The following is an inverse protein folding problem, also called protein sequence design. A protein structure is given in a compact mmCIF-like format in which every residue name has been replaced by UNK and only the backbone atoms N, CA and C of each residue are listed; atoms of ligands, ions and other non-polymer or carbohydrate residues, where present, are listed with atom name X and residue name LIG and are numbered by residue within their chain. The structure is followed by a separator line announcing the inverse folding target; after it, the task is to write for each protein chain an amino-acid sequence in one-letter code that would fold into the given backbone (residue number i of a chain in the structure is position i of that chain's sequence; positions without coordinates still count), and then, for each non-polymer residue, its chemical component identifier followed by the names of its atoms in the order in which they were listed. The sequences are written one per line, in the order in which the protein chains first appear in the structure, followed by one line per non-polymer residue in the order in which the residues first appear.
data_IF_484395029147
#
_entry.id   IF_484395029147
#
_cell.length_a   1.000
_cell.length_b   1.000
_cell.length_c   1.000
_cell.angle_alpha   90.00
_cell.angle_beta   90.00
_cell.angle_gamma   90.00
#
_symmetry.space_group_name_H-M   'P 1'
#
loop_
_entity.id
_entity.type
_entity.pdbx_description
1 polymer ?
#
# COMPACT_ATOMS: atom_id res chain seq x y z
N UNK A 1 -2.93 -14.73 -14.22
CA UNK A 1 -2.41 -13.79 -13.82
C UNK A 1 -2.07 -13.72 -12.74
N UNK A 2 -0.61 -13.44 -11.98
CA UNK A 2 -0.08 -13.11 -11.02
C UNK A 2 -0.57 -11.85 -10.51
N UNK A 3 -1.27 -11.30 -9.67
CA UNK A 3 -1.58 -10.06 -8.84
C UNK A 3 -0.28 -9.15 -9.05
N UNK A 4 0.05 -7.78 -9.32
CA UNK A 4 1.20 -6.95 -9.21
C UNK A 4 1.87 -7.00 -8.06
N UNK A 5 1.55 -7.40 -6.78
CA UNK A 5 2.37 -7.77 -5.38
C UNK A 5 3.41 -9.12 -6.09
N UNK A 6 3.03 -9.91 -7.23
CA UNK A 6 3.66 -11.14 -7.51
C UNK A 6 4.71 -10.85 -8.53
N UNK A 7 4.49 -10.08 -9.13
CA UNK A 7 5.27 -9.74 -10.25
C UNK A 7 6.77 -9.01 -9.95
N UNK A 8 6.74 -9.12 -8.73
CA UNK A 8 8.35 -8.41 -7.79
C UNK A 8 8.90 -8.68 -6.69
N UNK A 9 8.20 -9.62 -5.99
CA UNK A 9 8.30 -10.69 -4.79
C UNK A 9 9.20 -11.83 -5.15
N UNK A 10 8.96 -12.48 -6.26
CA UNK A 10 10.20 -14.13 -6.41
C UNK A 10 11.26 -13.11 -6.73
N UNK A 11 11.38 -12.02 -7.96
CA UNK A 11 12.92 -11.41 -7.91
C UNK A 11 13.54 -10.79 -6.96
N UNK A 12 12.83 -10.08 -5.89
CA UNK A 12 12.99 -9.53 -4.50
C UNK A 12 13.88 -10.66 -3.53
N UNK A 13 13.46 -11.48 -3.59
CA UNK A 13 13.99 -12.85 -2.61
C UNK A 13 14.48 -13.87 -3.57
N UNK A 14 15.03 -14.02 -4.71
CA UNK A 14 15.34 -14.57 -5.14
C UNK A 14 17.42 -14.44 -4.97
N UNK A 15 17.64 -13.23 -4.44
CA UNK A 15 19.30 -12.97 -4.22
C UNK A 15 19.30 -12.52 -2.71
N UNK A 16 18.14 -13.28 -1.96
CA UNK A 16 18.16 -13.40 -0.84
C UNK A 16 19.07 -14.47 -0.34
N UNK A 17 20.36 -14.59 0.56
CA UNK A 17 20.83 -15.50 0.54
C UNK A 17 20.33 -16.03 2.39
N UNK A 18 18.99 -15.29 2.84
CA UNK A 18 19.06 -16.02 4.47
C UNK A 18 17.29 -16.74 4.08
N UNK A 19 17.23 -16.64 2.56
CA UNK A 19 16.11 -17.30 2.75
C UNK A 19 15.95 -18.34 1.44
N UNK A 20 15.39 -19.65 1.64
CA UNK A 20 15.41 -20.79 0.35
C UNK A 20 13.69 -20.29 0.10
N UNK A 21 13.39 -20.22 -1.16
CA UNK A 21 12.48 -19.88 -1.92
C UNK A 21 11.91 -21.22 -2.20
N UNK A 22 10.70 -21.95 -1.44
CA UNK A 22 10.21 -23.30 -2.19
C UNK A 22 9.37 -22.73 -3.08
N UNK A 23 8.79 -23.23 -4.70
CA UNK A 23 8.37 -23.21 -5.37
C UNK A 23 7.28 -24.53 -5.91
N UNK A 24 5.58 -24.24 -6.48
CA UNK A 24 4.95 -25.39 -7.46
C UNK A 24 5.70 -25.20 -8.51
N UNK A 25 5.49 -26.53 -9.08
CA UNK A 25 5.93 -26.83 -10.84
C UNK A 25 5.01 -26.02 -11.59
N UNK A 26 5.64 -25.33 -12.71
CA UNK A 26 4.77 -24.33 -13.42
C UNK A 26 3.26 -24.50 -14.07
N UNK A 27 3.47 -25.70 -13.87
CA UNK A 27 2.10 -26.92 -14.59
C UNK A 27 1.06 -26.76 -13.22
N UNK A 28 1.72 -27.17 -11.67
CA UNK A 28 1.29 -27.30 -10.75
C UNK A 28 0.96 -26.23 -9.73
N UNK A 29 1.13 -24.75 -10.27
CA UNK A 29 0.84 -23.95 -9.73
C UNK A 29 -0.86 -23.28 -9.01
N UNK A 30 -1.94 -24.11 -9.46
CA UNK A 30 -3.34 -24.02 -9.61
C UNK A 30 -3.56 -25.15 -9.06
N UNK A 31 -2.86 -25.78 -8.67
CA UNK A 31 -3.00 -26.94 -8.01
C UNK A 31 -2.70 -27.29 -6.40
N UNK A 32 -4.60 -27.18 -6.28
CA UNK A 32 -4.51 -26.91 -4.13
C UNK A 32 -3.32 -27.90 -3.38
N UNK A 33 -3.56 -29.26 -4.15
CA UNK A 33 -2.67 -30.24 -3.23
C UNK A 33 -1.54 -30.24 -3.29
N UNK A 34 -0.79 -30.02 -4.69
CA UNK A 34 0.59 -29.39 -5.24
C UNK A 34 0.92 -27.98 -4.43
N UNK A 35 0.52 -27.48 -4.07
CA UNK A 35 0.22 -25.79 -3.01
C UNK A 35 0.62 -26.40 -1.84
N UNK A 36 -0.68 -27.37 -1.26
CA UNK A 36 -0.38 -28.09 -0.03
C UNK A 36 1.34 -28.55 0.57
N UNK A 37 1.48 -29.42 -0.50
CA UNK A 37 2.54 -30.16 -0.33
C UNK A 37 3.81 -29.11 0.21
N UNK A 38 3.90 -27.88 -0.76
CA UNK A 38 5.00 -27.07 -0.13
C UNK A 38 4.53 -25.78 0.91
N UNK A 39 2.95 -25.69 0.96
CA UNK A 39 2.85 -24.78 2.32
C UNK A 39 3.24 -25.36 3.82
N UNK A 40 2.88 -27.20 3.69
CA UNK A 40 3.50 -27.92 4.95
C UNK A 40 5.10 -27.89 5.22
N UNK A 41 6.35 -27.21 4.31
CA UNK A 41 7.76 -27.03 4.61
C UNK A 41 8.04 -25.73 4.66
N UNK A 42 6.71 -24.50 4.06
CA UNK A 42 7.35 -22.72 4.10
C UNK A 42 7.07 -22.41 5.93
N UNK A 43 7.88 -21.63 6.15
CA UNK A 43 7.31 -21.34 7.22
C UNK A 43 6.41 -19.59 7.35
N UNK A 44 7.11 -19.20 5.93
CA UNK A 44 5.76 -18.05 5.30
C UNK A 44 5.57 -18.79 3.80
N UNK A 45 3.58 -18.36 3.67
CA UNK A 45 3.34 -18.31 2.22
C UNK A 45 2.74 -17.08 2.08
N UNK A 46 3.40 -16.68 0.29
CA UNK A 46 2.68 -15.45 -0.07
C UNK A 46 1.64 -15.71 -0.99
N UNK A 47 0.33 -15.39 -0.70
CA UNK A 47 -0.22 -15.36 -2.28
C UNK A 47 -1.03 -14.57 -2.65
N UNK A 48 -0.05 -14.48 -3.91
CA UNK A 48 -0.18 -13.50 -5.06
C UNK A 48 -1.84 -13.77 -5.52
N UNK A 49 -2.69 -13.58 -5.25
CA UNK A 49 -3.40 -14.32 -5.89
C UNK A 49 -4.59 -13.85 -6.52
N UNK A 50 -5.80 -13.39 -6.95
CA UNK A 50 -7.06 -12.90 -7.18
C UNK A 50 -7.65 -13.53 -5.89
N UNK A 51 -8.93 -12.43 -5.44
CA UNK A 51 -9.71 -12.88 -4.33
C UNK A 51 -10.35 -13.97 -3.67
N UNK A 52 -10.96 -14.53 -4.58
CA UNK A 52 -11.79 -15.71 -4.50
C UNK A 52 -10.87 -17.12 -4.56
N UNK A 53 -9.22 -17.03 -5.46
CA UNK A 53 -8.45 -18.19 -5.30
C UNK A 53 -7.46 -17.35 -3.74
N UNK A 54 -7.19 -16.75 -3.45
CA UNK A 54 -6.94 -16.45 -2.58
C UNK A 54 -7.80 -17.38 -0.82
N UNK A 55 -9.01 -17.01 -1.38
CA UNK A 55 -10.21 -17.86 -0.19
C UNK A 55 -9.98 -19.15 -0.55
N UNK A 56 -9.88 -19.98 -1.63
CA UNK A 56 -9.96 -21.04 -1.67
C UNK A 56 -8.55 -21.95 -1.40
N UNK A 57 -6.94 -21.15 -1.47
CA UNK A 57 -6.37 -21.71 -0.87
C UNK A 57 -6.02 -21.53 0.56
N UNK A 58 -6.23 -20.07 1.61
CA UNK A 58 -6.81 -20.18 2.48
C UNK A 58 -7.60 -21.18 3.06
N UNK A 59 -8.69 -21.54 2.75
CA UNK A 59 -9.22 -22.81 3.26
C UNK A 59 -8.65 -23.67 3.53
N UNK A 60 -7.55 -24.03 2.22
CA UNK A 60 -7.02 -25.42 2.02
C UNK A 60 -5.34 -25.10 3.70
N UNK A 61 -5.21 -24.35 3.75
CA UNK A 61 -3.96 -24.00 4.32
C UNK A 61 -4.17 -23.23 5.79
N UNK A 62 -5.18 -22.93 5.81
CA UNK A 62 -5.56 -21.82 6.93
C UNK A 62 -4.75 -21.89 8.44
N UNK A 63 -4.94 -23.68 8.36
CA UNK A 63 -4.75 -25.09 9.43
C UNK A 63 -2.88 -24.99 10.23
N UNK A 64 -2.47 -24.47 8.68
CA UNK A 64 -1.05 -25.06 8.41
C UNK A 64 -0.32 -24.21 9.38
N UNK A 65 1.05 -24.56 10.02
CA UNK A 65 2.00 -24.03 11.07
C UNK A 65 2.68 -22.61 10.32
N UNK A 66 2.74 -22.82 9.04
CA UNK A 66 2.92 -21.79 8.09
C UNK A 66 2.42 -20.44 8.59
N UNK A 67 3.26 -19.14 8.22
CA UNK A 67 2.66 -17.77 8.29
C UNK A 67 2.24 -17.28 7.09
N UNK A 68 0.87 -16.63 6.91
CA UNK A 68 0.67 -16.15 5.42
C UNK A 68 0.49 -14.77 5.56
N UNK A 69 1.26 -14.48 4.07
CA UNK A 69 0.86 -12.97 4.01
C UNK A 69 0.15 -13.20 2.23
N UNK A 70 -1.30 -12.71 2.22
CA UNK A 70 -2.05 -12.62 1.70
C UNK A 70 -2.23 -10.68 0.92
N UNK A 71 -2.09 -10.99 -0.75
CA UNK A 71 -1.27 -9.67 -1.25
C UNK A 71 -3.24 -8.96 -1.88
N UNK A 72 -4.34 -10.00 -1.63
CA UNK A 72 -5.62 -9.80 -2.04
C UNK A 72 -6.14 -8.98 -1.34
N UNK A 73 -7.00 -8.25 -1.75
CA UNK A 73 -8.45 -7.58 -1.44
C UNK A 73 -9.28 -8.28 0.06
N UNK A 74 -9.11 -9.85 -0.57
CA UNK A 74 -9.89 -10.78 0.19
C UNK A 74 -9.66 -10.69 1.79
N UNK A 75 -8.76 -10.32 2.78
CA UNK A 75 -8.58 -10.18 4.43
C UNK A 75 -8.22 -8.93 4.74
N UNK A 76 -8.08 -7.45 4.32
CA UNK A 76 -7.94 -6.99 4.63
C UNK A 76 -8.68 -6.04 5.77
N UNK A 77 -9.74 -6.58 5.81
CA UNK A 77 -10.92 -6.04 7.13
C UNK A 77 -11.29 -7.14 7.71
N UNK A 78 -10.82 -8.79 7.56
CA UNK A 78 -11.29 -9.44 8.09
C UNK A 78 -10.47 -9.63 9.74
N UNK A 79 -11.69 -9.71 10.86
CA UNK A 79 -11.05 -10.18 11.45
C UNK A 79 -10.21 -11.11 12.10
N UNK A 80 -8.92 -11.06 13.11
CA UNK A 80 -8.06 -12.09 13.16
C UNK A 80 -6.74 -12.09 12.26
N UNK A 81 -6.85 -11.12 11.56
CA UNK A 81 -5.54 -11.17 10.48
C UNK A 81 -5.11 -9.61 10.91
N UNK A 82 -3.70 -9.71 11.05
CA UNK A 82 -2.71 -8.17 11.07
C UNK A 82 -3.37 -7.44 9.61
N UNK A 83 -3.07 -6.28 9.61
CA UNK A 83 -2.83 -5.36 8.42
C UNK A 83 -1.68 -5.24 8.79
N UNK A 84 -1.21 -5.08 7.46
CA UNK A 84 0.39 -4.98 6.61
C UNK A 84 0.98 -4.07 6.78
N UNK A 85 0.42 -3.33 7.54
CA UNK A 85 0.76 -1.31 7.21
C UNK A 85 1.52 -1.17 8.86
N UNK A 86 2.72 -1.51 9.44
CA UNK A 86 3.60 -1.66 10.74
C UNK A 86 3.83 0.00 10.90
N UNK A 87 3.88 0.63 10.13
CA UNK A 87 4.03 2.62 10.85
C UNK A 87 2.89 2.76 11.24
N UNK A 88 1.75 2.25 11.34
CA UNK A 88 0.51 3.19 11.68
C UNK A 88 0.58 2.15 13.45
N UNK A 89 1.40 1.67 14.26
CA UNK A 89 1.86 2.00 15.50
C UNK A 89 2.11 0.66 15.98
N UNK A 90 2.40 0.43 17.02
CA UNK A 90 3.41 -0.48 18.18
C UNK A 90 2.44 -2.19 17.95
N UNK A 91 1.31 -1.45 17.93
CA UNK A 91 0.14 -2.88 17.94
C UNK A 91 -0.15 -3.26 16.73
N UNK A 92 0.26 -2.76 15.46
CA UNK A 92 0.13 -3.19 13.80
C UNK A 92 1.57 -3.87 13.96
N UNK A 93 2.67 -3.39 14.46
CA UNK A 93 3.83 -4.08 14.16
C UNK A 93 3.66 -5.65 15.22
N UNK A 94 3.60 -5.11 16.34
CA UNK A 94 3.12 -6.50 17.26
C UNK A 94 2.59 -7.85 16.40
N UNK A 95 1.28 -7.07 15.76
CA UNK A 95 0.25 -8.03 15.50
C UNK A 95 1.01 -8.45 14.22
N UNK A 96 1.31 -8.20 13.16
CA UNK A 96 2.50 -8.63 12.32
C UNK A 96 3.16 -10.00 12.76
N UNK A 97 4.69 -9.43 13.74
CA UNK A 97 5.29 -10.17 14.65
C UNK A 97 4.28 -11.47 14.67
N UNK A 98 3.60 -11.18 15.84
CA UNK A 98 2.85 -12.98 16.24
C UNK A 98 1.76 -13.21 15.31
N UNK A 99 0.58 -12.85 14.65
CA UNK A 99 -0.44 -13.40 14.11
C UNK A 99 0.34 -14.00 13.22
N UNK A 100 -0.74 -15.06 12.92
CA UNK A 100 -0.46 -16.44 11.42
C UNK A 100 -0.61 -15.53 10.36
N UNK A 101 -1.82 -14.86 9.90
CA UNK A 101 -2.38 -14.44 8.76
C UNK A 101 -2.02 -12.80 8.39
N UNK A 102 -1.72 -12.47 7.71
CA UNK A 102 -1.31 -11.02 7.50
C UNK A 102 -1.75 -10.67 6.28
N UNK A 103 -2.32 -9.42 6.14
CA UNK A 103 -2.95 -8.97 5.02
C UNK A 103 -2.59 -7.74 4.74
N UNK A 104 -1.87 -7.81 3.34
CA UNK A 104 -1.00 -6.95 2.67
C UNK A 104 -1.91 -5.74 2.15
N UNK A 105 -1.83 -4.18 2.74
CA UNK A 105 -2.21 -3.18 2.18
C UNK A 105 -2.44 -3.31 0.52
N UNK A 106 -3.58 -2.72 -0.21
CA UNK A 106 -3.78 -1.68 -1.36
C UNK A 106 -2.63 -0.72 -1.55
N UNK A 107 -2.19 -0.55 -2.74
CA UNK A 107 -1.38 0.52 -3.28
C UNK A 107 -1.85 1.66 -2.64
N UNK A 108 -3.14 2.09 -3.36
CA UNK A 108 -3.76 2.99 -3.41
C UNK A 108 -4.31 3.39 -1.55
N UNK A 109 -4.59 2.73 -1.19
CA UNK A 109 -5.13 2.49 0.23
C UNK A 109 -3.82 2.96 0.88
N UNK A 110 -2.67 1.97 0.77
CA UNK A 110 -1.33 2.53 1.51
C UNK A 110 -1.49 3.87 2.01
N UNK A 111 -1.22 4.91 0.44
CA UNK A 111 -1.12 6.25 0.63
C UNK A 111 -1.84 6.81 1.09
N UNK A 112 -3.44 6.64 1.03
CA UNK A 112 -4.76 7.74 1.86
C UNK A 112 -4.41 7.29 3.45
N UNK A 113 -4.72 6.05 3.65
CA UNK A 113 -4.24 5.76 5.32
C UNK A 113 -2.96 6.15 5.63
N UNK A 114 -1.60 6.54 5.63
CA UNK A 114 -0.80 6.80 5.94
C UNK A 114 -1.31 8.47 6.04
N UNK A 115 -1.93 9.32 5.10
CA UNK A 115 -2.17 10.71 5.14
C UNK A 115 -3.46 10.74 6.08
N UNK A 116 -4.29 9.79 6.43
CA UNK A 116 -5.58 10.20 7.12
C UNK A 116 -5.27 9.82 8.63
N UNK A 117 -4.85 8.26 8.43
CA UNK A 117 -4.82 7.42 9.88
C UNK A 117 -4.28 8.75 10.84
N UNK A 118 -2.84 9.06 10.82
CA UNK A 118 -2.99 9.80 11.94
C UNK A 118 -3.74 11.20 12.32
N UNK A 119 -4.17 11.95 11.06
CA UNK A 119 -4.82 12.85 11.92
C UNK A 119 -6.22 12.51 12.36
N UNK A 120 -6.36 11.30 12.19
CA UNK A 120 -7.88 11.66 12.73
C UNK A 120 -7.66 10.34 14.06
N UNK A 121 -6.74 9.81 14.30
CA UNK A 121 -6.12 9.27 15.56
C UNK A 121 -5.87 10.12 16.47
N UNK A 122 -5.03 11.59 16.49
CA UNK A 122 -4.69 12.75 16.85
C UNK A 122 -6.18 13.59 16.98
N UNK A 123 -7.49 13.22 16.71
CA UNK A 123 -8.68 14.29 16.96
C UNK A 123 -8.57 15.44 16.08
N UNK A 124 -7.70 15.64 15.34
CA UNK A 124 -7.42 16.83 14.35
C UNK A 124 -8.21 17.09 13.46
N UNK A 125 -8.32 15.46 12.53
CA UNK A 125 -9.51 15.80 11.66
C UNK A 125 -10.62 14.49 12.26
N UNK A 126 -12.13 15.00 11.89
CA UNK A 126 -13.10 14.13 12.41
C UNK A 126 -13.25 12.97 11.29
N UNK A 127 -13.62 11.80 12.14
CA UNK A 127 -14.31 10.71 11.58
C UNK A 127 -15.04 10.60 10.49
N UNK A 128 -16.43 11.56 10.66
CA UNK A 128 -17.26 11.82 9.54
C UNK A 128 -16.76 13.28 8.67
N UNK A 129 -15.24 13.38 8.67
CA UNK A 129 -14.72 14.36 7.59
C UNK A 129 -15.21 13.64 6.37
N UNK A 130 -15.38 14.60 5.08
CA UNK A 130 -16.20 14.25 3.75
C UNK A 130 -14.73 14.15 2.91
N UNK A 131 -13.88 13.57 2.88
CA UNK A 131 -12.67 13.14 2.29
C UNK A 131 -13.01 13.32 0.64
N UNK A 132 -12.19 13.98 -0.25
CA UNK A 132 -12.17 14.01 -1.59
C UNK A 132 -10.45 13.92 -1.53
N UNK A 133 -10.41 12.59 -2.48
CA UNK A 133 -8.84 12.24 -2.65
C UNK A 133 -8.47 11.80 -4.28
N UNK A 134 -7.78 12.53 -4.41
CA UNK A 134 -6.87 12.07 -6.14
C UNK A 134 -5.65 11.11 -5.64
N UNK A 135 -5.41 10.55 -6.42
CA UNK A 135 -4.20 9.51 -7.10
C UNK A 135 -3.92 9.41 -8.41
N UNK A 136 -2.20 9.40 -8.31
CA UNK A 136 -1.87 9.28 -9.72
C UNK A 136 -1.10 8.25 -9.47
N UNK A 137 -1.09 7.48 -10.36
CA UNK A 137 -0.13 5.88 -10.41
C UNK A 137 -0.07 5.37 -11.86
N UNK A 138 1.52 4.89 -12.13
CA UNK A 138 2.25 4.38 -12.61
C UNK A 138 1.35 3.00 -13.46
N UNK A 139 1.15 2.91 -14.67
CA UNK A 139 0.52 1.83 -15.22
C UNK A 139 0.70 0.39 -15.27
N UNK A 140 1.88 0.05 -14.37
CA UNK A 140 2.20 -1.04 -13.67
C UNK A 140 0.84 -1.51 -12.69
N UNK A 141 0.24 -0.67 -12.11
CA UNK A 141 -0.81 -0.93 -11.18
C UNK A 141 -2.02 -1.47 -11.61
N UNK A 142 -2.04 -1.44 -12.62
CA UNK A 142 -3.18 -2.53 -13.86
C UNK A 142 -2.94 -3.98 -14.26
N UNK A 143 -1.55 -4.36 -13.53
CA UNK A 143 -1.29 -5.78 -13.87
C UNK A 143 -0.54 -5.92 -15.48
N UNK A 144 -0.30 -7.29 -15.90
CA UNK A 144 0.25 -7.43 -16.67
C UNK A 144 -0.76 -7.11 -17.67
N UNK A 145 -1.84 -7.08 -17.89
CA UNK A 145 -2.85 -6.77 -19.15
C UNK A 145 -2.62 -5.49 -19.08
N UNK A 146 -2.84 -4.39 -18.58
CA UNK A 146 -2.59 -3.00 -18.76
C UNK A 146 -0.87 -2.57 -18.99
N UNK A 147 -0.32 -3.18 -18.41
CA UNK A 147 1.47 -2.88 -19.39
C UNK A 147 1.67 -3.35 -20.47
N UNK A 148 0.90 -4.65 -20.59
CA UNK A 148 1.15 -4.81 -22.39
C UNK A 148 -0.01 -3.80 -22.99
N UNK A 149 -0.20 -3.00 -22.23
CA UNK A 149 -1.62 -2.36 -23.91
C UNK A 149 -0.34 -1.23 -23.78
N UNK A 150 0.05 -0.44 -22.37
CA UNK A 150 0.92 0.66 -21.95
C UNK A 150 2.08 0.57 -23.15
N UNK A 151 3.12 -0.74 -23.35
CA UNK A 151 4.12 -0.90 -24.10
C UNK A 151 4.06 -1.82 -25.22
N UNK A 152 3.01 -1.55 -25.88
CA UNK A 152 1.99 -1.92 -27.27
C UNK A 152 3.15 -1.07 -28.37
N UNK A 153 3.22 -1.59 -29.33
CA UNK A 153 3.36 -0.63 -30.73
C UNK A 153 2.82 -1.43 -31.96
N UNK A 154 1.95 -0.58 -32.08
CA UNK A 154 1.44 0.82 -31.35
C UNK A 154 0.91 0.58 -30.69
N UNK A 155 1.02 2.22 -29.85
CA UNK A 155 0.36 2.18 -28.70
C UNK A 155 -0.76 2.94 -28.80
N UNK A 156 -2.27 2.78 -28.54
CA UNK A 156 -3.26 3.54 -28.73
C UNK A 156 -2.98 4.89 -27.94
N UNK A 157 -3.63 6.20 -28.97
CA UNK A 157 -3.48 7.50 -28.71
C UNK A 157 -3.90 8.07 -27.39
N UNK A 158 -5.15 7.25 -26.96
CA UNK A 158 -5.37 7.84 -25.80
C UNK A 158 -4.53 7.34 -24.58
N UNK A 159 -3.83 6.23 -24.89
CA UNK A 159 -2.67 5.86 -23.42
C UNK A 159 -1.73 7.20 -23.57
N UNK A 160 -1.72 7.78 -24.12
CA UNK A 160 -0.83 9.19 -24.01
C UNK A 160 -1.09 10.36 -22.71
N UNK A 161 -2.05 10.03 -22.80
CA UNK A 161 -2.68 11.00 -21.49
C UNK A 161 -3.77 10.62 -20.13
N UNK A 162 -3.01 11.00 -19.52
CA UNK A 162 -3.47 10.45 -17.85
C UNK A 162 -5.16 9.80 -18.07
N UNK A 163 -5.84 8.75 -17.65
CA UNK A 163 -7.31 8.42 -17.24
C UNK A 163 -7.65 8.13 -16.02
N UNK A 164 -8.55 8.69 -15.67
CA UNK A 164 -9.36 8.70 -14.80
C UNK A 164 -10.26 7.29 -14.83
N UNK A 165 -9.91 6.80 -13.57
CA UNK A 165 -10.55 4.93 -13.80
C UNK A 165 -11.41 5.11 -12.26
N UNK A 166 -12.21 3.38 -12.01
CA UNK A 166 -13.00 3.49 -11.07
C UNK A 166 -14.17 4.83 -10.75
N UNK A 167 -14.66 5.46 -11.76
CA UNK A 167 -15.62 6.17 -11.94
C UNK A 167 -16.72 6.19 -11.04
N UNK A 168 -17.54 4.53 -10.62
CA UNK A 168 -18.78 4.62 -10.35
C UNK A 168 -18.37 4.85 -8.70
N UNK A 169 -17.43 4.88 -8.34
CA UNK A 169 -16.99 5.28 -6.95
C UNK A 169 -16.99 3.43 -5.68
N UNK A 170 -16.87 2.62 -6.43
CA UNK A 170 -16.88 1.42 -5.97
C UNK A 170 -15.76 0.89 -5.92
N UNK A 171 -14.25 1.41 -5.52
CA UNK A 171 -12.89 0.74 -5.46
C UNK A 171 -12.83 0.06 -4.66
N UNK A 172 -11.99 -1.18 -5.04
CA UNK A 172 -12.51 -1.74 -3.54
C UNK A 172 -11.11 -1.52 -2.66
N UNK A 173 -10.76 -0.74 -2.32
CA UNK A 173 -9.72 -0.15 -1.47
C UNK A 173 -10.61 1.10 -0.75
N UNK A 174 -11.70 1.39 -0.61
CA UNK A 174 -12.30 2.22 0.09
C UNK A 174 -12.82 1.58 1.12
N UNK A 175 -13.35 0.41 1.34
CA UNK A 175 -13.75 -0.17 2.29
C UNK A 175 -12.46 -0.86 3.56
N UNK A 176 -11.62 -0.95 3.10
CA UNK A 176 -10.03 -1.25 3.34
C UNK A 176 -9.65 0.48 4.49
N UNK A 177 -9.70 1.22 3.55
CA UNK A 177 -9.30 3.33 4.16
C UNK A 177 -10.27 3.43 4.97
N UNK A 178 -11.57 2.87 4.84
CA UNK A 178 -12.64 3.26 6.16
C UNK A 178 -12.55 2.68 6.88
N UNK A 179 -12.18 1.31 7.03
CA UNK A 179 -11.88 0.51 8.21
C UNK A 179 -10.45 0.70 9.44
N UNK A 180 -9.38 1.21 8.35
CA UNK A 180 -8.02 1.06 9.03
C UNK A 180 -7.94 2.65 9.51
N UNK A 181 -8.44 3.59 9.20
CA UNK A 181 -8.88 5.24 9.24
C UNK A 181 -9.49 5.21 10.48
N UNK A 182 -10.58 4.65 10.46
CA UNK A 182 -11.97 4.59 11.48
C UNK A 182 -12.86 5.63 10.98
N UNK A 183 -12.98 5.67 9.46
CA UNK A 183 -14.02 7.16 9.14
C UNK A 183 -15.06 6.45 8.62
N UNK A 184 -16.19 7.46 8.92
CA UNK A 184 -17.48 6.63 8.90
C UNK A 184 -17.78 6.44 7.49
N UNK A 185 -17.12 7.41 6.24
CA UNK A 185 -17.70 7.48 5.09
C UNK A 185 -16.59 7.23 4.50
N UNK A 186 -17.03 6.40 3.16
CA UNK A 186 -16.11 6.17 1.70
C UNK A 186 -15.62 7.73 1.20
N UNK A 187 -14.21 7.99 1.08
CA UNK A 187 -13.65 9.31 0.10
C UNK A 187 -14.65 8.74 -0.68
N UNK A 188 -14.99 10.46 -1.50
CA UNK A 188 -14.78 10.52 -2.79
C UNK A 188 -12.95 10.32 -3.74
N UNK A 189 -13.22 9.54 -4.58
CA UNK A 189 -12.32 9.04 -4.84
C UNK A 189 -11.46 8.84 -6.28
N UNK A 190 -10.73 10.13 -6.66
CA UNK A 190 -10.27 10.15 -8.08
C UNK A 190 -8.67 9.42 -8.73
N UNK A 191 -8.81 8.24 -8.58
CA UNK A 191 -7.79 7.41 -9.34
C UNK A 191 -7.14 7.48 -10.55
N UNK A 192 -6.15 7.95 -11.34
CA UNK A 192 -5.66 8.35 -12.23
C UNK A 192 -4.40 7.55 -12.41
N UNK A 193 -4.25 6.61 -14.01
CA UNK A 193 -3.54 5.86 -14.33
C UNK A 193 -2.82 7.02 -15.35
N UNK A 194 -1.48 7.10 -15.42
CA UNK A 194 -0.44 7.71 -16.54
C UNK A 194 0.77 7.05 -17.05
N UNK A 195 0.75 7.53 -17.87
CA UNK A 195 1.79 7.08 -18.76
C UNK A 195 3.53 6.98 -18.57
N UNK A 196 3.66 6.72 -17.32
CA UNK A 196 4.77 5.94 -16.67
C UNK A 196 4.77 4.35 -15.80
N UNK A 197 6.21 3.87 -15.83
CA UNK A 197 5.82 2.09 -15.67
C UNK A 197 4.98 2.11 -14.00
N UNK A 198 5.70 3.09 -13.07
CA UNK A 198 5.73 2.67 -11.81
C UNK A 198 5.86 4.35 -10.77
N UNK A 199 5.17 4.42 -9.69
CA UNK A 199 5.43 5.48 -9.13
C UNK A 199 4.08 5.63 -8.68
N UNK A 200 4.06 6.37 -7.48
CA UNK A 200 2.44 7.11 -7.02
C UNK A 200 2.37 8.12 -6.22
N UNK A 201 1.39 9.21 -6.13
CA UNK A 201 0.90 9.79 -5.37
C UNK A 201 -0.31 10.51 -5.02
N UNK A 202 -0.89 9.99 -4.11
CA UNK A 202 -2.18 10.22 -2.91
C UNK A 202 -1.92 11.47 -2.25
N UNK A 203 -3.14 12.29 -2.90
CA UNK A 203 -3.41 13.68 -2.31
C UNK A 203 -5.09 13.81 -1.39
N UNK A 204 -4.72 14.03 -0.25
CA UNK A 204 -5.97 14.37 0.72
C UNK A 204 -5.78 15.91 0.79
N UNK A 205 -7.22 16.12 0.38
CA UNK A 205 -7.51 17.61 0.60
C UNK A 205 -8.24 17.81 1.89
N UNK A 206 -7.89 18.90 2.99
CA UNK A 206 -8.51 19.37 4.21
C UNK A 206 -9.18 20.65 4.14
N UNK A 207 -10.23 20.75 4.22
CA UNK A 207 -10.48 22.42 4.69
C UNK A 207 -10.52 22.36 5.98
N UNK A 208 -9.57 23.40 6.40
CA UNK A 208 -9.51 23.52 8.17
C UNK A 208 -10.79 24.00 9.29
N UNK A 209 -11.99 24.28 8.18
CA UNK A 209 -13.08 25.00 8.19
C UNK A 209 -13.93 23.81 8.34
N UNK A 210 -13.73 22.63 8.30
CA UNK A 210 -14.97 21.76 8.30
C UNK A 210 -14.23 20.59 9.41
N UNK A 211 -13.56 20.60 9.90
CA UNK A 211 -12.64 20.03 11.64
C UNK A 211 -13.31 20.68 12.63
N UNK A 212 -13.45 19.72 13.61
CA UNK A 212 -13.89 20.31 14.74
C UNK A 212 -13.37 21.74 15.42
N UNK A 213 -12.58 21.85 15.61
CA UNK A 213 -11.71 23.34 15.31
C UNK A 213 -10.87 23.63 14.42
N UNK A 214 -10.61 24.94 14.10
CA UNK A 214 -9.76 25.23 12.85
C UNK A 214 -8.67 25.42 13.44
N UNK A 215 -7.86 24.27 12.31
CA UNK A 215 -6.76 23.40 12.29
C UNK A 215 -5.67 24.49 11.26
N UNK A 216 -4.40 24.89 11.89
CA UNK A 216 -3.59 25.46 10.84
C UNK A 216 -2.50 23.98 10.27
N UNK A 217 -1.90 24.44 9.06
CA UNK A 217 -1.10 23.66 8.30
C UNK A 217 -0.06 23.07 9.21
N UNK A 218 1.11 23.88 10.07
CA UNK A 218 1.91 23.75 11.08
C UNK A 218 1.29 22.41 11.83
N UNK A 219 0.39 22.34 12.48
CA UNK A 219 -0.36 21.38 13.22
C UNK A 219 -0.59 19.65 12.35
N UNK A 220 -1.15 20.70 11.63
CA UNK A 220 -1.02 19.08 10.85
C UNK A 220 0.41 18.65 10.18
N UNK A 221 1.42 19.31 9.75
CA UNK A 221 2.81 18.70 9.61
C UNK A 221 3.68 17.87 10.98
N UNK A 222 3.54 18.73 12.54
CA UNK A 222 3.71 18.38 13.22
C UNK A 222 3.12 17.15 13.74
N UNK A 223 1.82 16.99 13.94
CA UNK A 223 1.13 15.70 14.03
C UNK A 223 1.78 14.17 12.95
N UNK A 224 1.72 14.47 11.58
CA UNK A 224 2.77 13.67 10.79
C UNK A 224 3.75 13.44 11.33
N UNK A 225 4.78 14.62 11.33
CA UNK A 225 6.25 14.11 11.90
C UNK A 225 6.30 13.37 13.45
N UNK A 226 5.05 13.97 13.88
CA UNK A 226 5.05 12.77 15.10
C UNK A 226 5.15 11.33 15.26
N UNK A 227 4.17 11.17 14.26
CA UNK A 227 3.59 10.07 14.35
C UNK A 227 4.64 9.09 13.54
N UNK A 228 5.19 9.58 12.59
CA UNK A 228 6.21 9.11 11.95
C UNK A 228 7.68 8.88 12.00
N UNK A 229 8.13 9.48 12.93
CA UNK A 229 9.67 9.83 13.95
C UNK A 229 10.21 8.94 13.81
N UNK A 230 9.60 7.38 14.39
CA UNK A 230 10.59 6.42 14.38
C UNK A 230 10.61 5.20 13.47
N UNK A 231 9.77 5.81 11.92
CA UNK A 231 10.04 5.35 10.69
C UNK A 231 10.77 5.51 9.63
N UNK A 232 12.14 4.42 9.43
CA UNK A 232 12.61 4.94 8.16
C UNK A 232 12.53 4.40 6.98
N UNK A 233 11.37 4.07 6.82
CA UNK A 233 10.44 3.37 5.61
C UNK A 233 9.71 4.50 4.99
N UNK A 234 8.75 5.29 5.95
CA UNK A 234 7.69 6.09 6.39
C UNK A 234 8.35 7.70 6.24
N UNK A 235 8.64 8.30 5.60
CA UNK A 235 9.06 9.94 6.51
C UNK A 235 8.55 10.82 5.99
N UNK A 236 8.30 12.20 6.81
CA UNK A 236 7.89 13.48 6.44
C UNK A 236 8.61 14.51 6.19
N UNK A 237 8.74 14.97 5.10
CA UNK A 237 9.73 16.25 4.60
C UNK A 237 9.36 17.35 4.85
N UNK A 238 10.57 18.29 5.19
CA UNK A 238 10.11 19.64 6.09
C UNK A 238 9.85 20.58 4.81
N UNK A 239 9.06 21.39 5.52
CA UNK A 239 8.42 22.14 5.23
C UNK A 239 8.73 22.99 4.30
N UNK A 240 10.21 23.59 4.58
CA UNK A 240 10.60 23.93 3.82
C UNK A 240 11.18 22.96 2.05
N UNK A 241 11.20 21.88 2.32
CA UNK A 241 11.77 21.10 1.10
C UNK A 241 10.14 21.43 -0.08
N UNK A 242 9.12 21.61 0.23
CA UNK A 242 7.65 21.55 0.02
C UNK A 242 7.50 22.80 -1.17
N UNK A 243 8.25 23.49 -1.04
CA UNK A 243 8.28 24.80 -1.42
C UNK A 243 9.49 25.50 -3.02
N UNK A 244 10.58 24.23 -2.98
CA UNK A 244 11.37 24.26 -3.67
C UNK A 244 11.61 24.68 -5.01
N UNK A 245 10.19 23.95 -5.66
CA UNK A 245 10.05 23.42 -7.16
C UNK A 245 8.38 23.77 -7.69
N UNK A 246 7.62 24.28 -6.26
CA UNK A 246 6.03 24.26 -6.48
C UNK A 246 5.68 22.84 -7.30
N UNK A 247 6.32 21.81 -7.58
CA UNK A 247 5.69 20.75 -8.64
C UNK A 247 6.18 19.29 -7.19
N UNK A 248 5.11 18.27 -7.48
CA UNK A 248 5.35 16.87 -6.65
C UNK A 248 5.57 16.30 -7.86
N UNK A 249 6.44 15.05 -8.01
CA UNK A 249 6.58 14.27 -8.96
C UNK A 249 5.87 12.65 -8.61
N UNK A 250 4.93 12.24 -9.16
CA UNK A 250 4.13 11.05 -8.73
C UNK A 250 5.11 9.44 -8.87
N UNK A 251 5.87 10.01 -9.42
CA UNK A 251 7.32 8.81 -10.07
C UNK A 251 8.56 9.34 -9.19
N UNK A 252 8.81 9.92 -8.20
CA UNK A 252 10.18 10.58 -7.50
C UNK A 252 10.64 9.00 -6.76
N UNK A 253 9.88 8.04 -6.28
CA UNK A 253 10.21 7.00 -5.45
C UNK A 253 10.06 6.04 -5.66
N UNK A 254 10.25 6.00 -7.99
CA UNK A 254 9.64 4.62 -8.17
C UNK A 254 11.49 3.72 -7.60
N UNK A 255 10.74 2.42 -7.72
CA UNK A 255 11.65 1.63 -7.72
C UNK A 255 12.25 1.64 -6.42
N UNK A 256 11.60 2.30 -5.14
CA UNK A 256 12.10 2.26 -3.94
C UNK A 256 11.02 1.65 -3.08
N UNK A 257 11.33 1.18 -1.87
CA UNK A 257 10.54 0.74 -1.42
C UNK A 257 9.83 1.62 0.11
N UNK A 258 10.17 2.99 0.36
CA UNK A 258 10.22 4.15 0.81
C UNK A 258 8.94 5.17 0.46
N UNK A 259 8.27 5.71 1.56
CA UNK A 259 7.16 6.28 1.07
C UNK A 259 7.78 8.04 1.97
N UNK A 260 7.06 8.96 1.01
CA UNK A 260 7.20 10.40 1.76
C UNK A 260 6.06 10.85 1.72
N UNK A 261 5.84 11.95 2.64
CA UNK A 261 4.75 12.50 2.98
C UNK A 261 4.88 13.62 2.68
N UNK A 262 4.07 15.02 2.12
CA UNK A 262 4.06 16.00 1.99
C UNK A 262 2.97 16.83 2.37
N UNK A 263 3.15 17.84 3.34
CA UNK A 263 2.44 18.69 3.59
C UNK A 263 2.42 20.29 2.50
N UNK A 264 1.32 20.67 2.52
CA UNK A 264 1.64 21.99 1.15
C UNK A 264 -0.13 22.93 1.53
N UNK A 265 -0.08 23.90 0.86
CA UNK A 265 -0.97 24.65 1.11
C UNK A 265 -1.23 25.81 2.08
N UNK A 266 -2.27 26.05 2.98
CA UNK A 266 -2.30 27.09 3.40
C UNK A 266 -3.37 26.92 4.82
N UNK A 267 -3.65 27.94 5.80
CA UNK A 267 -4.06 27.08 7.04
C UNK A 267 -5.55 26.86 6.98
N UNK A 268 -6.23 27.38 5.54
CA UNK A 268 -7.76 27.09 4.65
C UNK A 268 -7.96 26.33 4.62
N UNK A 269 -6.98 25.68 4.01
CA UNK A 269 -7.06 24.77 2.87
C UNK A 269 -5.52 23.95 2.32
N UNK A 270 -5.67 22.48 3.20
CA UNK A 270 -4.24 22.14 3.61
C UNK A 270 -4.40 20.82 2.44
N UNK A 271 -3.50 20.40 2.14
CA UNK A 271 -3.22 19.10 0.90
C UNK A 271 -1.74 18.81 1.72
N UNK A 272 -2.32 16.86 2.06
CA UNK A 272 -1.44 15.99 2.56
C UNK A 272 -1.16 14.82 1.40
N UNK A 273 0.20 15.13 1.02
CA UNK A 273 0.56 13.96 -0.16
C UNK A 273 1.34 13.04 0.11
N UNK A 274 1.04 11.66 -0.21
CA UNK A 274 2.44 10.56 0.43
C UNK A 274 2.70 10.07 -1.37
N UNK A 275 3.78 10.31 -1.13
CA UNK A 275 4.53 9.93 -2.79
C UNK A 275 5.52 8.10 -2.48
N UNK A 276 5.47 7.25 -3.26
CA UNK A 276 5.83 6.48 -2.87
C UNK A 276 5.61 5.25 -4.29
N UNK A 277 6.61 4.29 -4.13
CA UNK A 277 6.14 3.16 -5.62
C UNK A 277 5.13 2.33 -5.28
N UNK A 278 4.06 2.39 -6.40
CA UNK A 278 3.14 1.28 -6.35
C UNK A 278 3.23 -0.30 -6.35
N UNK A 279 4.34 -0.34 -6.57
CA UNK A 279 5.48 -1.45 -6.63
C UNK A 279 5.88 -2.19 -5.05
N UNK A 280 6.43 -1.39 -4.64
CA UNK A 280 7.52 -0.80 -4.09
C UNK A 280 6.60 -1.18 -2.45
N UNK A 281 6.73 0.32 -1.33
CA UNK A 281 5.90 0.37 -0.40
C UNK A 281 3.74 -0.16 -0.95
N UNK A 282 3.78 0.29 -2.35
CA UNK A 282 2.24 0.16 -2.40
C UNK A 282 2.01 -1.26 -2.53
N UNK A 283 3.22 -2.07 -2.84
CA UNK A 283 2.80 -3.75 -2.98
C UNK A 283 3.84 -5.05 -2.45
N UNK A 284 4.44 -5.06 -3.01
CA UNK A 284 5.68 -6.07 -3.02
C UNK A 284 6.67 -5.36 -1.77
N UNK A 285 7.05 -4.36 -1.68
CA UNK A 285 8.13 -3.88 -0.81
C UNK A 285 7.46 -3.75 0.74
N UNK A 286 6.08 -3.66 0.53
CA UNK A 286 5.52 -3.51 2.01
C UNK A 286 5.38 -5.09 2.66
N UNK A 287 4.86 -6.19 1.09
CA UNK A 287 4.91 -7.63 1.79
C UNK A 287 6.26 -8.24 2.18
N UNK A 288 7.30 -7.71 1.71
CA UNK A 288 8.49 -8.23 2.03
C UNK A 288 8.76 -7.25 3.68
N UNK A 289 8.64 -6.32 3.54
CA UNK A 289 9.15 -5.38 5.18
C UNK A 289 8.05 -6.63 6.18
N UNK A 290 6.57 -6.63 5.76
CA UNK A 290 6.28 -7.74 6.91
C UNK A 290 6.52 -9.53 7.16
N UNK A 291 7.22 -9.70 6.06
CA UNK A 291 7.74 -10.86 6.21
C UNK A 291 8.77 -10.96 6.87
N UNK A 292 9.72 -9.59 7.27
CA UNK A 292 10.95 -9.71 7.91
C UNK A 292 10.34 -9.51 9.32
N UNK A 293 9.17 -8.68 9.67
CA UNK A 293 8.75 -8.69 10.84
C UNK A 293 8.21 -9.94 11.05
N UNK A 294 7.65 -10.58 10.68
CA UNK A 294 6.81 -12.08 11.08
C UNK A 294 7.96 -13.06 11.02
N UNK A 295 9.37 -13.09 10.41
CA UNK A 295 10.45 -13.87 10.95
C UNK A 295 11.12 -13.43 11.86
N UNK A 296 10.94 -12.17 12.55
CA UNK A 296 12.07 -11.10 13.49
C UNK A 296 13.31 -11.11 12.74
N UNK A 297 13.27 -10.68 11.53
CA UNK A 297 14.49 -9.93 10.69
C UNK A 297 14.04 -8.57 10.76
N UNK A 298 15.47 -7.80 10.94
CA UNK A 298 15.49 -6.17 10.74
C UNK A 298 14.46 -5.54 9.51
N UNK A 299 13.28 -4.88 10.18
CA UNK A 299 12.38 -4.65 8.80
C UNK A 299 12.63 -4.43 7.61
N UNK A 300 13.81 -3.41 7.21
CA UNK A 300 14.45 -3.05 6.17
C UNK A 300 15.20 -3.66 5.22
N UNK A 301 15.52 -5.61 5.88
CA UNK A 301 16.37 -6.59 5.18
C UNK A 301 15.85 -6.46 3.44
N UNK A 302 16.67 -6.12 3.05
CA UNK A 302 15.95 -6.31 1.44
C UNK A 302 15.52 -5.37 0.66
N UNK A 303 15.50 -4.03 1.34
CA UNK A 303 14.29 -3.20 0.74
C UNK A 303 14.75 -1.98 0.26
N UNK A 304 15.12 -1.76 -0.65
CA UNK A 304 15.72 -0.27 -0.91
C UNK A 304 14.82 1.14 -1.29
N UNK A 305 15.92 1.83 -0.13
CA UNK A 305 15.11 3.15 0.68
C UNK A 305 16.19 4.07 -0.22
N UNK A 306 14.86 5.30 -0.02
CA UNK A 306 15.12 6.16 -1.25
C UNK A 306 14.84 7.73 0.00
#
# INVERSE_FOLDING_TARGET
ALPISGLRIHERLSDRKDIELLATADEDRKNVEAIKVVAKKADLVFLCLPDVASKEIMAAIGDFPCKVIDTSTAFRTTAGWAYGFPELGESYKTDIATKKHIANPGCHASGMIACIAPLVKAGLVPADYPFTITSLTGYSGGGKKMIGQYESSPKDYFLYAPRQYGLGQEHKHLPEVQHVCGISEAPIFMPIVDDYYSGMEVTVGIHSRLCHKPVCIDKVQQVLEDFYKHSTIVTVAPFTENSNSGMLNANQLSNTDSMKIYVTGNDERIMVHAIFDNLGKGASGAAVQCMNIALGLPEDTGLVLG
#
